data_IF_073961113031
#
_entry.id   IF_073961113031
#
_cell.length_a   1.000
_cell.length_b   1.000
_cell.length_c   1.000
_cell.angle_alpha   90.00
_cell.angle_beta   90.00
_cell.angle_gamma   90.00
#
_symmetry.space_group_name_H-M   'P 1'
#
loop_
_entity.id
_entity.type
_entity.pdbx_description
1 polymer ?
#
# COMPACT_ATOMS: atom_id res chain seq x y z
N UNK A 1 13.42 -20.80 -17.95
CA UNK A 1 12.21 -19.37 -16.77
C UNK A 1 10.96 -19.36 -17.19
N UNK A 2 10.26 -20.78 -16.66
CA UNK A 2 9.00 -20.60 -17.21
C UNK A 2 8.26 -19.69 -16.16
N UNK A 3 7.54 -18.35 -16.75
CA UNK A 3 6.41 -17.70 -15.96
C UNK A 3 5.48 -18.57 -15.48
N UNK A 4 5.48 -19.08 -14.89
CA UNK A 4 3.73 -19.83 -13.97
C UNK A 4 3.35 -18.88 -13.35
N UNK A 5 2.04 -18.76 -14.31
CA UNK A 5 1.38 -17.61 -14.76
C UNK A 5 -0.19 -17.90 -13.77
N UNK A 6 0.12 -18.88 -13.22
CA UNK A 6 -1.23 -19.66 -12.34
C UNK A 6 -1.13 -18.88 -10.97
N UNK A 7 -0.99 -17.36 -11.49
CA UNK A 7 -2.55 -16.67 -10.44
C UNK A 7 -3.63 -17.16 -10.21
N UNK A 8 -4.15 -18.37 -8.99
CA UNK A 8 -5.07 -18.58 -8.72
C UNK A 8 -5.91 -17.69 -9.24
N UNK A 9 -7.16 -17.42 -10.20
CA UNK A 9 -7.76 -16.81 -10.14
C UNK A 9 -9.47 -16.89 -9.96
N UNK A 10 -8.97 -16.66 -8.24
CA UNK A 10 -10.03 -16.68 -7.07
C UNK A 10 -10.46 -15.07 -7.43
N UNK A 11 -11.81 -14.86 -7.07
CA UNK A 11 -12.59 -13.64 -7.37
C UNK A 11 -11.30 -12.04 -7.06
N UNK A 12 -10.33 -12.19 -5.94
CA UNK A 12 -9.94 -11.47 -5.49
C UNK A 12 -8.42 -11.90 -5.23
N UNK A 13 -7.58 -10.31 -6.21
CA UNK A 13 -6.05 -10.44 -6.12
C UNK A 13 -5.94 -9.84 -4.49
N UNK A 14 -4.96 -10.41 -4.16
CA UNK A 14 -4.65 -10.04 -2.63
C UNK A 14 -3.53 -9.19 -2.83
N UNK A 15 -3.85 -7.67 -2.69
CA UNK A 15 -2.87 -6.34 -3.42
C UNK A 15 -1.89 -7.08 -2.31
N UNK A 16 -0.38 -7.04 -2.64
CA UNK A 16 1.13 -6.73 -1.57
C UNK A 16 1.98 -5.86 -2.22
N UNK A 17 2.21 -5.47 -1.07
CA UNK A 17 3.41 -4.19 -1.22
C UNK A 17 4.69 -4.56 -0.96
N UNK A 18 4.38 -6.28 -0.58
CA UNK A 18 6.07 -6.50 -0.27
C UNK A 18 7.18 -6.82 -1.92
N UNK A 19 6.62 -7.06 -2.65
CA UNK A 19 7.20 -7.14 -4.17
C UNK A 19 8.19 -6.07 -4.18
N UNK A 20 8.01 -4.78 -3.49
CA UNK A 20 8.99 -3.15 -3.54
C UNK A 20 10.40 -4.10 -2.69
N UNK A 21 10.41 -4.82 -2.17
CA UNK A 21 11.81 -5.44 -1.17
C UNK A 21 12.63 -5.94 -2.34
N UNK A 22 11.78 -6.78 -3.73
CA UNK A 22 12.55 -7.35 -4.79
C UNK A 22 13.65 -6.38 -5.34
N UNK A 23 12.79 -4.93 -5.66
CA UNK A 23 13.87 -3.84 -6.03
C UNK A 23 14.66 -3.42 -5.12
N UNK A 24 14.48 -3.65 -3.73
CA UNK A 24 15.14 -3.24 -2.63
C UNK A 24 16.69 -3.54 -2.72
N UNK A 25 16.14 -5.45 -3.11
CA UNK A 25 17.59 -6.36 -3.31
C UNK A 25 18.46 -5.78 -4.42
N UNK A 26 17.86 -5.77 -6.05
CA UNK A 26 18.22 -5.03 -6.60
C UNK A 26 19.14 -3.82 -6.52
N UNK A 27 18.60 -2.86 -5.63
CA UNK A 27 19.56 -1.89 -5.66
C UNK A 27 20.61 -1.96 -4.73
N UNK A 28 20.62 -2.87 -3.70
CA UNK A 28 21.45 -3.60 -2.34
C UNK A 28 22.42 -3.83 -3.31
N UNK A 29 22.30 -4.99 -4.17
CA UNK A 29 23.32 -5.38 -4.65
C UNK A 29 24.28 -4.69 -5.91
N UNK A 30 23.28 -4.18 -6.69
CA UNK A 30 24.10 -2.82 -7.53
C UNK A 30 25.30 -2.17 -6.68
N UNK A 31 24.52 -1.60 -5.40
CA UNK A 31 25.45 -1.04 -4.53
C UNK A 31 26.67 -1.00 -3.81
N UNK A 32 26.70 -2.83 -3.58
CA UNK A 32 27.58 -3.75 -3.58
C UNK A 32 28.61 -3.65 -4.47
N UNK A 33 28.58 -3.85 -5.62
CA UNK A 33 28.98 -3.82 -6.99
C UNK A 33 30.12 -2.73 -7.00
N UNK A 34 28.86 -1.14 -7.18
CA UNK A 34 29.43 -0.04 -7.44
C UNK A 34 30.52 0.67 -6.29
N UNK A 35 30.15 -0.04 -5.02
CA UNK A 35 31.07 -0.53 -3.91
C UNK A 35 32.68 -0.61 -4.20
N UNK A 36 32.61 -1.79 -4.95
CA UNK A 36 33.64 -3.17 -5.27
C UNK A 36 34.35 -2.71 -6.05
N UNK A 37 33.99 -1.51 -6.78
CA UNK A 37 34.62 -0.68 -8.33
C UNK A 37 35.23 0.38 -7.74
N UNK A 38 34.25 0.79 -6.89
CA UNK A 38 35.47 2.51 -6.19
C UNK A 38 36.19 2.31 -5.10
N UNK A 39 36.32 0.93 -4.62
CA UNK A 39 37.56 1.14 -3.60
C UNK A 39 38.64 0.83 -4.25
N UNK A 40 38.58 0.26 -5.88
CA UNK A 40 40.02 -0.26 -6.48
C UNK A 40 40.08 0.86 -7.22
N UNK A 41 39.06 2.11 -7.68
CA UNK A 41 39.47 3.11 -8.46
C UNK A 41 40.62 4.38 -7.99
N UNK A 42 40.08 3.99 -6.51
CA UNK A 42 40.76 5.37 -5.50
C UNK A 42 39.87 6.61 -5.71
N UNK A 43 38.61 6.63 -6.19
CA UNK A 43 37.90 7.97 -6.44
C UNK A 43 37.34 7.84 -5.28
N UNK A 44 37.36 9.01 -4.42
CA UNK A 44 36.73 8.90 -3.07
C UNK A 44 35.06 9.19 -3.12
N UNK A 45 35.64 10.23 -4.05
CA UNK A 45 33.82 10.82 -4.46
C UNK A 45 32.85 9.87 -5.13
N UNK A 46 33.43 8.66 -5.24
CA UNK A 46 32.26 7.76 -6.03
C UNK A 46 31.28 6.96 -4.94
N UNK A 47 32.20 6.73 -3.74
CA UNK A 47 31.20 6.88 -2.36
C UNK A 47 30.00 7.43 -1.82
N UNK A 48 30.44 8.62 -2.25
CA UNK A 48 29.15 9.88 -2.03
C UNK A 48 28.63 10.00 -2.82
N UNK A 49 28.54 9.89 -4.30
CA UNK A 49 27.61 9.79 -5.77
C UNK A 49 27.09 8.76 -6.09
N UNK A 50 27.79 7.71 -6.26
CA UNK A 50 27.10 6.49 -6.58
C UNK A 50 26.63 5.25 -5.52
N UNK A 51 27.41 4.76 -4.47
CA UNK A 51 27.12 4.29 -3.40
C UNK A 51 26.23 4.48 -1.89
N UNK A 52 26.66 5.79 -2.05
CA UNK A 52 25.51 6.31 -0.49
C UNK A 52 24.01 6.60 -1.80
N UNK A 53 23.80 7.04 -2.60
CA UNK A 53 22.35 7.17 -2.81
C UNK A 53 21.97 6.09 -3.65
N UNK A 54 22.40 4.69 -3.88
CA UNK A 54 21.74 3.33 -4.02
C UNK A 54 21.73 2.85 -2.64
N UNK A 55 22.34 3.24 -1.81
CA UNK A 55 22.21 2.50 -0.70
C UNK A 55 21.19 3.19 0.38
N UNK A 56 20.67 4.81 0.40
CA UNK A 56 19.63 5.03 0.39
C UNK A 56 18.16 4.87 -0.08
N UNK A 57 18.46 4.62 -1.42
CA UNK A 57 17.03 4.39 -2.27
C UNK A 57 16.84 2.54 -1.67
N UNK A 58 17.61 1.99 -1.79
CA UNK A 58 17.54 0.54 -1.14
C UNK A 58 17.03 0.45 0.17
N UNK A 59 17.31 0.90 1.22
CA UNK A 59 16.75 1.55 2.45
C UNK A 59 14.89 1.77 1.92
N UNK A 60 14.83 3.14 1.44
CA UNK A 60 13.86 3.39 1.18
C UNK A 60 12.90 2.43 0.60
N UNK A 61 12.93 1.50 0.10
CA UNK A 61 12.74 0.49 -0.74
C UNK A 61 11.84 -0.58 0.02
N UNK A 62 12.86 -1.36 0.93
CA UNK A 62 12.90 -2.11 2.33
C UNK A 62 11.68 -1.17 3.23
N UNK A 63 12.09 -0.13 3.62
CA UNK A 63 10.97 0.46 4.35
C UNK A 63 9.44 0.77 3.93
N UNK A 64 9.22 1.10 2.64
CA UNK A 64 8.04 1.10 2.04
C UNK A 64 7.66 -0.52 1.66
N UNK A 65 8.29 -1.70 1.56
CA UNK A 65 8.23 -3.13 1.12
C UNK A 65 7.14 -3.71 2.14
N UNK A 66 6.68 -3.03 3.28
CA UNK A 66 5.97 -4.12 4.40
C UNK A 66 4.87 -4.76 3.50
N UNK A 67 4.70 -5.59 3.81
CA UNK A 67 3.19 -6.34 3.16
C UNK A 67 2.07 -5.79 4.07
N UNK A 68 1.18 -5.96 2.91
CA UNK A 68 -0.50 -5.48 3.90
C UNK A 68 -1.39 -6.07 4.80
N UNK A 69 -1.20 -5.97 5.50
CA UNK A 69 -2.32 -7.61 6.32
C UNK A 69 -3.39 -7.54 6.64
N UNK A 70 -4.48 -6.41 6.17
CA UNK A 70 -5.54 -6.08 6.15
C UNK A 70 -6.28 -6.23 4.47
N UNK A 71 -6.64 -7.21 4.47
CA UNK A 71 -7.75 -7.74 2.63
C UNK A 71 -8.60 -6.14 2.80
N UNK A 72 -9.22 -6.16 1.37
CA UNK A 72 -10.41 -5.36 0.78
C UNK A 72 -11.64 -5.83 1.58
N UNK A 73 -11.63 -6.99 1.69
CA UNK A 73 -13.07 -7.33 2.81
C UNK A 73 -12.61 -7.22 3.88
N UNK A 74 -11.82 -7.42 4.37
CA UNK A 74 -11.46 -7.05 6.25
C UNK A 74 -11.57 -5.72 6.20
N UNK A 75 -10.84 -4.80 5.50
CA UNK A 75 -11.25 -3.18 5.25
C UNK A 75 -12.74 -2.98 5.38
N UNK A 76 -13.33 -3.17 4.16
CA UNK A 76 -14.73 -3.36 4.43
C UNK A 76 -15.61 -3.66 5.72
N UNK A 77 -15.32 -4.59 6.25
CA UNK A 77 -15.89 -5.17 7.79
C UNK A 77 -15.51 -4.21 8.43
N UNK A 78 -14.54 -3.56 8.72
CA UNK A 78 -13.85 -2.64 9.63
C UNK A 78 -14.61 -1.40 9.30
N UNK A 79 -14.62 -0.93 8.17
CA UNK A 79 -15.09 0.09 7.83
C UNK A 79 -16.68 0.58 8.09
N UNK A 80 -17.55 -0.54 7.66
CA UNK A 80 -19.04 -0.71 8.03
C UNK A 80 -18.98 -0.76 9.73
N UNK A 81 -18.47 -0.98 10.22
CA UNK A 81 -18.35 -1.11 11.73
C UNK A 81 -18.55 0.60 12.28
N UNK A 82 -17.81 1.04 11.59
CA UNK A 82 -17.59 2.54 12.12
C UNK A 82 -18.03 3.22 11.44
N UNK A 83 -19.05 2.98 10.38
CA UNK A 83 -20.07 3.91 9.83
C UNK A 83 -21.38 4.54 11.06
N UNK A 84 -21.80 5.52 10.98
CA UNK A 84 -22.55 5.65 11.90
C UNK A 84 -24.00 5.33 11.22
N UNK A 85 -23.80 4.64 10.31
CA UNK A 85 -25.63 3.95 9.79
C UNK A 85 -25.19 2.61 9.85
N UNK A 86 -26.65 1.84 9.27
CA UNK A 86 -26.44 0.37 9.09
C UNK A 86 -25.94 0.20 7.46
N UNK A 87 -24.97 -0.37 7.54
CA UNK A 87 -24.02 -0.45 5.79
C UNK A 87 -24.68 -1.17 4.84
N UNK A 88 -25.23 -1.57 3.99
CA UNK A 88 -26.04 -2.03 2.99
C UNK A 88 -25.06 -2.50 1.69
N UNK A 89 -24.65 -1.36 1.51
CA UNK A 89 -23.47 -1.97 0.11
C UNK A 89 -22.15 -0.83 0.45
N UNK A 90 -20.87 -1.87 0.83
CA UNK A 90 -19.88 -1.45 0.67
C UNK A 90 -18.61 -1.39 -0.76
N UNK A 91 -17.52 -0.66 -1.12
CA UNK A 91 -16.92 -0.72 -1.80
C UNK A 91 -15.34 -0.42 -1.20
N UNK A 92 -14.50 -1.05 -1.23
CA UNK A 92 -13.05 -0.78 -1.10
C UNK A 92 -12.04 -0.03 -2.30
N UNK A 93 -10.99 0.69 -1.94
CA UNK A 93 -10.38 1.28 -3.21
C UNK A 93 -9.05 1.55 -2.31
N UNK A 94 -7.44 0.81 -2.80
CA UNK A 94 -6.72 1.28 -2.12
C UNK A 94 -5.86 2.42 -2.82
N UNK A 95 -5.34 3.41 -1.80
CA UNK A 95 -4.96 4.35 -1.91
C UNK A 95 -3.61 4.04 -1.26
N UNK A 96 -2.66 5.17 -1.17
CA UNK A 96 -1.13 5.39 -0.37
C UNK A 96 -1.28 6.78 -0.11
N UNK A 97 -0.71 7.27 1.10
CA UNK A 97 -0.64 8.03 1.88
C UNK A 97 1.13 8.35 2.45
N UNK A 98 1.76 9.56 2.26
CA UNK A 98 2.67 9.59 3.67
C UNK A 98 3.90 9.64 2.05
N UNK A 99 4.79 9.76 2.28
CA UNK A 99 6.22 9.48 2.24
C UNK A 99 6.59 8.60 2.02
N UNK A 100 6.23 7.02 2.54
CA UNK A 100 6.67 5.93 2.09
C UNK A 100 5.87 5.10 1.45
N UNK A 101 4.05 6.04 0.57
CA UNK A 101 3.38 5.39 0.17
C UNK A 101 3.26 4.71 0.84
N UNK A 102 2.16 5.00 2.10
CA UNK A 102 1.78 4.02 3.28
C UNK A 102 0.21 3.30 2.48
N UNK A 103 0.16 2.24 2.00
CA UNK A 103 -1.55 1.87 1.99
C UNK A 103 -2.52 1.97 2.73
N UNK A 104 -3.85 2.63 2.28
CA UNK A 104 -4.64 2.92 2.93
C UNK A 104 -5.57 2.41 2.07
N UNK A 105 -6.68 1.32 3.14
CA UNK A 105 -8.14 1.12 2.09
C UNK A 105 -9.09 2.62 2.34
N UNK A 106 -9.59 3.15 1.23
CA UNK A 106 -10.66 3.80 1.27
C UNK A 106 -11.47 3.47 0.78
N UNK A 107 -13.06 3.27 2.15
CA UNK A 107 -13.90 2.47 2.09
C UNK A 107 -15.30 2.96 1.76
N UNK A 108 -16.05 3.10 0.78
CA UNK A 108 -17.18 3.98 0.50
C UNK A 108 -18.50 2.86 0.83
N UNK A 109 -18.92 3.25 1.93
CA UNK A 109 -20.29 2.91 2.47
C UNK A 109 -21.63 3.23 2.53
N UNK A 110 -22.49 2.89 2.09
CA UNK A 110 -23.89 3.64 1.46
C UNK A 110 -24.59 2.47 2.55
N UNK A 111 -25.62 3.78 3.20
CA UNK A 111 -26.85 3.04 4.24
C UNK A 111 -27.88 2.32 3.70
N UNK A 112 -28.04 1.19 4.36
CA UNK A 112 -29.18 -0.08 4.04
C UNK A 112 -30.38 0.62 3.56
N UNK A 113 -31.10 0.27 2.65
CA UNK A 113 -32.35 0.51 2.38
C UNK A 113 -32.44 0.20 0.31
N UNK A 114 -33.81 0.82 0.26
CA UNK A 114 -34.20 0.93 -1.55
C UNK A 114 -33.30 2.21 -1.91
N UNK A 115 -33.28 3.29 -1.29
CA UNK A 115 -32.94 4.32 -1.73
C UNK A 115 -31.51 5.25 -0.81
N UNK A 116 -30.13 5.24 -0.74
CA UNK A 116 -29.37 5.26 0.44
C UNK A 116 -29.64 7.40 0.89
N UNK A 117 -29.96 7.10 2.08
CA UNK A 117 -30.14 8.60 2.40
C UNK A 117 -28.58 9.14 3.11
N UNK A 118 -27.36 8.30 3.29
CA UNK A 118 -25.97 8.81 3.68
C UNK A 118 -25.52 7.86 3.33
N UNK A 119 -24.30 8.32 3.23
CA UNK A 119 -22.83 7.85 2.77
C UNK A 119 -22.11 8.43 3.50
N UNK A 120 -20.71 7.43 3.86
CA UNK A 120 -19.64 7.38 4.60
C UNK A 120 -18.52 6.75 3.70
N UNK A 121 -17.10 7.70 4.35
CA UNK A 121 -16.18 7.61 3.63
C UNK A 121 -15.40 7.14 4.50
N UNK A 122 -14.76 6.27 4.75
CA UNK A 122 -13.67 5.93 5.93
C UNK A 122 -12.59 5.18 5.47
N UNK A 123 -11.34 5.95 6.14
CA UNK A 123 -10.15 5.50 5.72
C UNK A 123 -9.70 4.63 6.74
N UNK A 124 -8.92 3.21 6.39
CA UNK A 124 -8.28 1.99 7.28
C UNK A 124 -7.17 1.84 7.09
N UNK A 125 -6.01 2.24 7.73
CA UNK A 125 -4.91 1.45 7.26
C UNK A 125 -4.48 0.27 7.51
N UNK A 126 -3.43 0.01 6.00
CA UNK A 126 -4.00 -1.63 5.79
C UNK A 126 -3.04 -2.52 6.30
N UNK A 127 -1.71 -2.03 7.42
CA UNK A 127 -0.85 -2.65 7.76
C UNK A 127 -2.01 -2.72 9.49
N UNK A 128 -2.49 -1.91 10.09
CA UNK A 128 -3.09 -1.98 11.57
C UNK A 128 -4.61 -2.31 11.39
N UNK A 129 -5.35 -2.06 10.65
CA UNK A 129 -6.96 -2.20 10.41
C UNK A 129 -6.71 -0.52 10.98
N UNK A 130 -6.37 -0.19 11.55
CA UNK A 130 -7.34 1.35 12.41
C UNK A 130 -7.86 2.18 11.43
N UNK A 131 -8.62 2.91 11.93
CA UNK A 131 -9.71 3.89 11.38
C UNK A 131 -9.08 5.11 11.42
N UNK A 132 -8.20 5.66 9.91
CA UNK A 132 -7.44 6.85 10.65
C UNK A 132 -8.16 7.85 9.92
N UNK A 133 -9.68 7.64 9.47
CA UNK A 133 -10.49 8.74 9.31
C UNK A 133 -11.84 8.50 8.49
N UNK A 134 -12.41 9.18 9.39
CA UNK A 134 -14.32 8.73 9.17
C UNK A 134 -14.88 10.28 8.49
N UNK A 135 -15.55 10.21 7.45
CA UNK A 135 -16.36 11.25 6.74
C UNK A 135 -17.81 10.42 6.28
N UNK A 136 -19.23 11.21 7.19
CA UNK A 136 -19.99 10.92 6.80
C UNK A 136 -20.73 11.98 6.22
N UNK A 137 -21.65 11.93 5.19
CA UNK A 137 -22.53 13.06 4.62
C UNK A 137 -23.86 12.45 4.39
N UNK A 138 -24.94 13.13 4.00
CA UNK A 138 -26.11 13.23 3.95
C UNK A 138 -25.75 12.53 1.87
N UNK A 139 -26.84 12.16 1.53
CA UNK A 139 -27.16 12.02 -0.17
C UNK A 139 -28.34 12.49 -0.49
N UNK A 140 -28.55 13.84 -0.99
CA UNK A 140 -29.49 14.57 -1.39
C UNK A 140 -29.98 13.74 -2.54
N UNK A 141 -31.04 13.55 -2.17
CA UNK A 141 -31.91 12.88 -3.64
C UNK A 141 -32.11 13.93 -4.66
N UNK A 142 -31.93 13.26 -5.95
CA UNK A 142 -32.71 14.39 -6.86
C UNK A 142 -34.02 14.80 -7.40
#
# INVERSE_FOLDING_TARGET
MSIDNTQEIGPFRKLDTSDRRVAAVVYLVAAAGAAAVTSESGIDLMWLTVVLPLVVIGMYQIASGRPMAISDIESVKIASGAAPFDVGHASATLGFHGLLARPVWQVLAFESGGYPGHQALVTVDAYSGEVTGTFAQSVESP
#
